data_IF_686644875477
#
_entry.id   IF_686644875477
#
_cell.length_a   1.000
_cell.length_b   1.000
_cell.length_c   1.000
_cell.angle_alpha   90.00
_cell.angle_beta   90.00
_cell.angle_gamma   90.00
#
_symmetry.space_group_name_H-M   'P 1'
#
loop_
_entity.id
_entity.type
_entity.pdbx_description
1 polymer ?
#
# COMPACT_ATOMS: atom_id res chain seq x y z
N UNK A 1 37.33 23.13 36.19
CA UNK A 1 36.03 23.97 35.24
C UNK A 1 35.67 22.90 34.25
N UNK A 2 34.68 22.21 34.60
CA UNK A 2 34.04 21.63 33.46
C UNK A 2 32.48 22.10 33.72
N UNK A 3 32.07 23.31 32.83
CA UNK A 3 30.97 23.77 33.17
C UNK A 3 29.56 22.80 33.20
N UNK A 4 29.01 23.28 34.05
CA UNK A 4 27.70 22.12 34.59
C UNK A 4 26.43 22.76 33.65
N UNK A 5 26.34 22.86 32.47
CA UNK A 5 24.91 23.07 31.16
C UNK A 5 23.87 22.40 32.12
N UNK A 6 23.22 23.32 33.39
CA UNK A 6 22.31 23.44 34.05
C UNK A 6 21.02 23.49 32.61
N UNK A 7 20.36 22.32 32.39
CA UNK A 7 19.44 22.77 31.57
C UNK A 7 18.42 23.19 31.48
N UNK A 8 17.73 24.46 31.46
CA UNK A 8 17.08 25.42 31.78
C UNK A 8 15.75 25.06 31.40
N UNK A 9 14.93 24.01 31.43
CA UNK A 9 13.76 23.60 30.50
C UNK A 9 12.69 24.59 31.39
N UNK A 10 11.96 25.32 30.37
CA UNK A 10 10.96 26.15 30.89
C UNK A 10 9.88 25.07 31.74
N UNK A 11 9.21 25.59 32.75
CA UNK A 11 7.57 24.75 33.05
C UNK A 11 6.82 23.94 31.84
N UNK A 12 6.68 24.63 30.88
CA UNK A 12 5.93 24.52 29.78
C UNK A 12 6.42 23.28 29.24
N UNK A 13 7.54 22.95 28.92
CA UNK A 13 8.62 22.04 28.28
C UNK A 13 8.62 20.94 28.81
N UNK A 14 8.51 20.76 30.51
CA UNK A 14 8.43 19.84 31.45
C UNK A 14 7.27 19.13 31.37
N UNK A 15 5.81 20.14 31.00
CA UNK A 15 5.13 19.37 30.95
C UNK A 15 4.36 18.76 30.14
N UNK A 16 5.25 19.62 28.59
CA UNK A 16 4.86 18.82 27.41
C UNK A 16 5.60 17.35 27.21
N UNK A 17 6.80 17.64 28.34
CA UNK A 17 7.64 16.01 28.26
C UNK A 17 6.84 15.26 28.86
N UNK A 18 6.48 15.41 30.30
CA UNK A 18 5.52 14.78 31.31
C UNK A 18 4.37 14.16 30.41
N UNK A 19 3.86 15.07 29.69
CA UNK A 19 2.34 14.61 28.74
C UNK A 19 2.71 13.74 27.94
N UNK A 20 3.63 13.62 26.43
CA UNK A 20 4.03 12.65 26.15
C UNK A 20 4.47 11.59 26.55
N UNK A 21 5.37 11.05 28.06
CA UNK A 21 5.80 10.68 28.54
C UNK A 21 4.85 9.87 29.02
N UNK A 22 4.00 10.39 29.74
CA UNK A 22 2.60 9.56 30.23
C UNK A 22 1.93 9.11 28.87
N UNK A 23 1.71 9.80 27.68
CA UNK A 23 0.95 9.43 26.45
C UNK A 23 1.78 8.25 26.25
N UNK A 24 2.64 7.99 25.90
CA UNK A 24 3.48 6.83 24.93
C UNK A 24 3.62 5.34 26.34
N UNK A 25 3.43 5.92 27.58
CA UNK A 25 3.72 4.93 28.84
C UNK A 25 2.17 4.15 28.49
N UNK A 26 0.51 4.97 28.48
CA UNK A 26 -0.22 4.59 28.44
C UNK A 26 -0.84 3.61 26.90
N UNK A 27 -0.13 4.32 25.72
CA UNK A 27 -0.47 3.57 24.48
C UNK A 27 0.35 2.18 24.62
N UNK A 28 1.47 1.88 25.12
CA UNK A 28 2.14 1.17 25.21
C UNK A 28 1.49 -0.09 25.83
N UNK A 29 0.69 0.45 27.08
CA UNK A 29 0.12 -0.36 28.10
C UNK A 29 -1.17 -1.02 26.94
N UNK A 30 -2.00 -0.22 26.43
CA UNK A 30 -3.00 -0.32 25.80
C UNK A 30 -3.01 -1.27 24.30
N UNK A 31 -1.65 -1.25 24.21
CA UNK A 31 -0.46 -1.76 22.85
C UNK A 31 -0.87 -3.58 23.28
N UNK A 32 -0.24 -4.07 24.45
CA UNK A 32 -0.57 -5.24 25.04
C UNK A 32 -2.16 -6.03 25.55
N UNK A 33 -2.90 -4.78 25.47
CA UNK A 33 -4.08 -5.51 26.25
C UNK A 33 -4.52 -6.17 24.84
N UNK A 34 -5.32 -7.31 25.58
CA UNK A 34 -6.42 -8.18 24.26
C UNK A 34 -7.68 -7.49 24.20
N UNK A 35 -8.32 -7.83 23.78
CA UNK A 35 -9.20 -7.10 23.44
C UNK A 35 -10.55 -7.42 24.40
N UNK A 36 -10.92 -6.68 25.62
CA UNK A 36 -11.40 -7.19 26.33
C UNK A 36 -12.95 -6.35 26.16
N UNK A 37 -13.89 -7.45 26.12
CA UNK A 37 -15.28 -6.68 25.52
C UNK A 37 -15.94 -5.96 26.28
N UNK A 38 -16.11 -4.96 25.89
CA UNK A 38 -16.25 -3.43 25.89
C UNK A 38 -17.87 -3.24 25.57
N UNK A 39 -18.26 -2.68 26.49
CA UNK A 39 -20.40 -2.36 26.00
C UNK A 39 -20.02 -0.96 24.89
N UNK A 40 -20.71 -1.47 23.94
CA UNK A 40 -20.82 -0.43 22.95
C UNK A 40 -21.99 0.38 23.45
N UNK A 41 -21.63 1.56 22.65
CA UNK A 41 -23.00 2.46 23.00
C UNK A 41 -22.53 2.50 21.95
N UNK A 42 -24.20 2.79 21.42
CA UNK A 42 -24.83 3.30 19.99
C UNK A 42 -25.09 4.75 19.98
N UNK A 43 -24.14 6.04 19.36
CA UNK A 43 -24.46 7.28 19.16
C UNK A 43 -25.47 7.16 17.95
N UNK A 44 -26.38 8.80 18.44
CA UNK A 44 -27.23 9.29 17.78
C UNK A 44 -26.53 10.08 16.56
N UNK A 45 -27.52 10.15 15.08
CA UNK A 45 -26.85 11.05 14.41
C UNK A 45 -26.09 12.63 14.59
N UNK A 46 -26.56 13.12 15.37
CA UNK A 46 -25.86 14.33 16.08
C UNK A 46 -24.85 14.21 16.50
N UNK A 47 -24.54 13.46 17.55
CA UNK A 47 -23.57 12.90 18.49
C UNK A 47 -22.35 12.48 17.34
N UNK A 48 -22.83 11.78 16.39
CA UNK A 48 -21.76 11.61 15.19
C UNK A 48 -20.98 12.13 14.60
N UNK A 49 -22.06 12.97 14.33
CA UNK A 49 -21.14 14.98 13.54
C UNK A 49 -20.25 15.40 14.80
N UNK A 50 -20.93 15.55 16.03
CA UNK A 50 -19.92 16.17 16.68
C UNK A 50 -18.33 15.12 17.04
N UNK A 51 -18.30 14.12 17.03
CA UNK A 51 -17.79 12.94 17.02
C UNK A 51 -16.69 13.39 16.08
N UNK A 52 -17.17 13.52 14.66
CA UNK A 52 -16.23 13.82 13.54
C UNK A 52 -15.61 15.30 13.54
N UNK A 53 -16.47 16.60 14.49
CA UNK A 53 -15.56 17.86 14.60
C UNK A 53 -14.78 17.22 16.03
N UNK A 54 -14.63 16.36 16.84
CA UNK A 54 -13.67 16.15 17.63
C UNK A 54 -12.38 15.45 17.29
N UNK A 55 -12.49 14.49 16.25
CA UNK A 55 -11.82 13.94 15.36
C UNK A 55 -10.69 14.88 14.92
N UNK A 56 -11.35 15.81 14.20
CA UNK A 56 -10.51 16.89 13.13
C UNK A 56 -9.47 17.60 14.30
N UNK A 57 -9.94 17.81 15.89
CA UNK A 57 -9.37 18.71 16.62
C UNK A 57 -7.92 17.92 17.01
N UNK A 58 -8.14 16.53 17.13
CA UNK A 58 -6.81 15.81 17.53
C UNK A 58 -5.24 16.29 16.90
N UNK A 59 -4.28 16.49 17.22
CA UNK A 59 -3.06 16.17 16.96
C UNK A 59 -3.12 15.73 15.37
N UNK A 60 -2.28 16.10 14.43
CA UNK A 60 -1.70 15.46 13.19
C UNK A 60 -1.73 13.66 13.47
N UNK A 61 -0.81 13.09 14.10
CA UNK A 61 -0.59 11.82 14.42
C UNK A 61 -2.24 11.09 14.54
N UNK A 62 -2.80 11.99 15.39
CA UNK A 62 -4.44 10.87 15.61
C UNK A 62 -5.12 11.09 14.32
N UNK A 63 -5.24 11.88 13.79
CA UNK A 63 -5.98 12.14 12.85
C UNK A 63 -5.70 10.97 12.09
N UNK A 64 -4.19 11.01 11.12
CA UNK A 64 -3.69 10.14 10.07
C UNK A 64 -4.22 8.82 10.78
N UNK A 65 -4.39 8.55 12.22
CA UNK A 65 -3.89 6.55 12.77
C UNK A 65 -5.71 6.82 12.67
N UNK A 66 -6.48 7.69 12.46
CA UNK A 66 -7.85 6.84 12.92
C UNK A 66 -8.03 7.43 10.96
N UNK A 67 -8.32 8.05 10.79
CA UNK A 67 -8.68 7.83 8.82
C UNK A 67 -7.88 7.17 8.24
N UNK A 68 -6.36 6.68 8.71
CA UNK A 68 -5.77 5.49 8.05
C UNK A 68 -6.85 4.12 8.31
N UNK A 69 -7.10 3.97 9.47
CA UNK A 69 -7.47 2.76 9.87
C UNK A 69 -9.12 2.77 9.36
N UNK A 70 -10.06 4.31 9.70
CA UNK A 70 -11.34 3.99 9.49
C UNK A 70 -12.01 4.25 7.82
N UNK A 71 -11.17 5.07 7.58
CA UNK A 71 -11.32 5.29 5.48
C UNK A 71 -11.00 4.44 4.75
N UNK A 72 -9.46 4.44 4.74
CA UNK A 72 -8.92 3.22 4.56
C UNK A 72 -8.87 2.21 4.72
N UNK A 73 -8.78 1.58 5.72
CA UNK A 73 -8.69 0.47 6.42
C UNK A 73 -7.05 -0.40 6.58
N UNK A 74 -6.47 0.37 6.29
CA UNK A 74 -4.86 -0.01 6.63
C UNK A 74 -4.66 -0.46 8.17
N UNK A 75 -3.90 -1.61 8.05
CA UNK A 75 -3.33 -2.26 9.36
C UNK A 75 -2.53 -1.19 10.33
N UNK A 76 -2.53 -1.27 11.24
CA UNK A 76 -1.81 -0.86 12.20
C UNK A 76 0.26 -1.26 11.49
N UNK A 77 0.26 -1.97 11.64
CA UNK A 77 1.59 -2.30 10.36
C UNK A 77 2.11 -1.50 9.14
N UNK A 78 1.06 -1.38 8.46
CA UNK A 78 0.65 -1.14 7.19
C UNK A 78 1.01 0.80 7.39
N UNK A 79 0.14 1.16 8.58
CA UNK A 79 0.16 2.54 8.98
C UNK A 79 1.32 2.92 9.39
N UNK A 80 2.24 1.91 10.12
CA UNK A 80 3.65 2.64 10.82
C UNK A 80 4.08 2.83 9.51
N UNK A 81 4.50 1.65 8.53
CA UNK A 81 4.94 1.70 7.31
C UNK A 81 4.96 3.05 6.90
N UNK A 82 3.47 3.65 6.25
CA UNK A 82 3.21 4.47 5.22
C UNK A 82 2.96 6.10 5.57
N UNK A 83 3.37 6.14 7.24
CA UNK A 83 3.41 7.01 8.17
C UNK A 83 4.69 7.14 8.91
N UNK A 84 5.51 6.44 8.57
CA UNK A 84 7.08 6.53 9.95
C UNK A 84 6.10 6.61 11.33
N UNK A 85 5.30 6.25 11.30
CA UNK A 85 4.71 6.11 13.26
C UNK A 85 5.43 4.81 13.88
N UNK A 86 5.36 4.77 14.83
CA UNK A 86 5.57 3.48 15.81
C UNK A 86 4.31 3.50 16.97
N UNK A 87 4.00 2.36 17.49
CA UNK A 87 3.07 1.70 18.22
C UNK A 87 1.29 2.28 17.57
N UNK A 88 1.06 2.36 16.09
CA UNK A 88 0.40 2.99 15.95
C UNK A 88 -0.82 2.18 16.24
N UNK A 89 -0.73 0.76 16.89
CA UNK A 89 -2.00 -0.47 17.43
C UNK A 89 -2.31 0.07 18.63
N UNK A 90 -1.52 0.38 19.77
CA UNK A 90 -1.71 1.15 21.12
C UNK A 90 -2.02 2.84 21.30
N UNK A 91 -1.42 3.43 20.00
CA UNK A 91 -2.12 5.26 20.01
C UNK A 91 -2.95 5.43 19.69
N UNK A 92 -3.68 4.05 18.69
CA UNK A 92 -5.22 4.17 17.98
C UNK A 92 -5.82 3.76 19.13
N UNK A 93 -5.67 3.07 20.03
CA UNK A 93 -6.75 2.84 21.14
C UNK A 93 -6.56 3.55 21.87
N UNK A 94 -5.98 4.81 22.16
CA UNK A 94 -5.61 5.87 23.01
C UNK A 94 -6.55 6.80 22.37
N UNK A 95 -6.59 6.99 20.96
CA UNK A 95 -7.41 7.87 20.71
C UNK A 95 -8.46 7.63 20.33
N UNK A 96 -9.04 6.44 20.63
CA UNK A 96 -10.09 5.90 21.13
C UNK A 96 -10.77 6.02 22.17
N UNK A 97 -10.03 5.78 22.85
CA UNK A 97 -10.61 5.95 24.38
C UNK A 97 -10.31 7.04 24.54
N UNK A 98 -9.56 8.35 24.51
CA UNK A 98 -10.01 9.34 24.50
C UNK A 98 -10.90 10.15 23.85
N UNK A 99 -11.18 9.72 22.76
CA UNK A 99 -12.69 10.19 21.98
C UNK A 99 -13.95 9.67 22.41
N UNK A 100 -13.48 8.50 23.26
CA UNK A 100 -14.98 8.18 23.92
C UNK A 100 -15.10 8.86 25.41
N UNK A 101 -14.35 9.06 26.06
CA UNK A 101 -15.00 9.41 27.08
C UNK A 101 -14.72 11.07 27.03
N UNK A 102 -14.21 11.88 26.14
CA UNK A 102 -14.67 13.44 25.40
C UNK A 102 -16.32 13.11 25.27
N UNK A 103 -16.37 12.24 24.76
CA UNK A 103 -18.40 12.11 23.94
C UNK A 103 -18.90 11.92 25.69
N UNK A 104 -18.49 11.34 26.59
CA UNK A 104 -18.89 11.23 27.95
C UNK A 104 -19.45 10.20 28.16
N UNK A 105 -19.08 8.91 27.23
CA UNK A 105 -19.05 7.59 27.70
C UNK A 105 -18.33 7.02 28.62
N UNK A 106 -19.60 6.31 29.80
CA UNK A 106 -18.98 5.56 30.62
C UNK A 106 -17.90 4.40 30.62
N UNK A 107 -16.63 5.29 32.34
CA UNK A 107 -15.70 4.01 32.06
C UNK A 107 -15.93 2.82 31.79
N UNK A 108 -15.32 2.10 31.01
CA UNK A 108 -14.91 0.94 31.04
C UNK A 108 -16.07 0.75 29.45
N UNK A 109 -16.62 1.64 28.59
CA UNK A 109 -18.09 1.51 27.49
C UNK A 109 -17.25 1.85 26.28
N UNK A 110 -16.95 1.76 25.40
CA UNK A 110 -16.26 2.49 24.08
C UNK A 110 -17.35 2.38 23.10
N UNK A 111 -17.09 3.62 21.94
CA UNK A 111 -17.32 3.75 21.14
C UNK A 111 -17.52 2.49 19.51
N UNK A 112 -18.37 2.23 19.49
CA UNK A 112 -18.58 0.92 18.34
C UNK A 112 -17.26 1.48 16.91
N UNK A 113 -16.75 0.60 16.46
CA UNK A 113 -16.09 0.64 15.37
C UNK A 113 -17.16 1.35 13.80
N UNK A 114 -18.26 1.08 13.89
CA UNK A 114 -19.30 1.26 12.30
C UNK A 114 -19.31 2.75 13.21
N UNK A 115 -19.52 3.18 14.07
CA UNK A 115 -19.56 4.55 14.56
C UNK A 115 -18.52 5.18 14.34
N UNK A 116 -17.47 5.17 14.73
CA UNK A 116 -16.26 5.84 14.30
C UNK A 116 -15.97 5.77 12.67
N UNK A 117 -16.40 4.51 11.57
CA UNK A 117 -16.52 5.20 10.38
C UNK A 117 -16.93 5.83 9.85
N UNK A 118 -18.56 5.96 10.37
CA UNK A 118 -19.24 7.00 9.67
C UNK A 118 -18.95 8.60 10.47
N UNK A 119 -18.40 8.40 11.45
CA UNK A 119 -17.55 9.83 12.08
C UNK A 119 -16.45 10.33 11.04
N UNK A 120 -15.33 9.25 10.89
CA UNK A 120 -13.76 9.37 10.04
C UNK A 120 -14.28 9.87 8.98
N UNK A 121 -15.68 9.09 8.06
CA UNK A 121 -15.83 9.63 6.45
C UNK A 121 -16.23 11.31 6.16
N UNK A 122 -16.95 11.57 7.44
CA UNK A 122 -17.97 13.07 7.65
C UNK A 122 -16.33 14.03 7.74
N UNK A 123 -15.82 13.71 9.02
CA UNK A 123 -14.62 14.27 9.23
C UNK A 123 -14.02 14.10 7.79
N UNK A 124 -13.29 13.57 7.20
CA UNK A 124 -12.59 13.01 6.09
C UNK A 124 -13.06 14.20 4.96
N UNK A 125 -14.18 14.22 4.83
CA UNK A 125 -14.94 14.88 3.80
C UNK A 125 -14.90 16.62 4.24
N UNK A 126 -14.62 16.54 5.67
CA UNK A 126 -14.83 17.98 6.17
C UNK A 126 -13.61 18.99 5.85
N UNK A 127 -12.49 18.19 6.21
CA UNK A 127 -10.94 18.07 5.88
C UNK A 127 -11.14 18.84 4.49
N UNK A 128 -11.14 17.44 3.45
CA UNK A 128 -11.31 18.24 2.00
C UNK A 128 -11.89 19.44 2.05
N UNK A 129 -12.59 19.86 2.47
CA UNK A 129 -13.75 20.76 1.92
C UNK A 129 -12.96 22.03 1.79
N UNK A 130 -12.35 21.78 3.88
CA UNK A 130 -11.72 23.17 3.90
C UNK A 130 -10.42 23.32 3.77
N UNK A 131 -9.61 22.07 3.28
CA UNK A 131 -8.48 22.50 2.50
C UNK A 131 -8.43 22.93 1.21
N UNK A 132 -9.57 22.72 0.61
CA UNK A 132 -9.98 23.16 -1.21
C UNK A 132 -10.77 25.00 -0.75
N UNK A 133 -11.07 25.05 0.69
CA UNK A 133 -11.86 26.47 0.56
C UNK A 133 -10.61 27.55 1.62
N UNK A 134 -9.84 27.02 1.84
CA UNK A 134 -9.19 28.51 2.39
C UNK A 134 -8.48 28.89 0.79
N UNK A 135 -8.21 28.53 -0.33
CA UNK A 135 -8.30 29.15 -1.41
C UNK A 135 -9.05 29.87 -2.18
N UNK A 136 -10.28 29.53 -1.20
CA UNK A 136 -11.48 31.09 -2.45
C UNK A 136 -11.90 32.12 -1.50
N UNK A 137 -10.81 32.42 -0.49
CA UNK A 137 -11.78 33.67 0.43
C UNK A 137 -10.89 35.00 -0.04
N UNK A 138 -10.97 35.39 -1.28
CA UNK A 138 -10.66 36.99 -1.55
C UNK A 138 -11.58 37.22 -2.53
N UNK A 139 -12.35 38.37 -2.00
CA UNK A 139 -13.75 38.97 -2.47
C UNK A 139 -15.34 39.08 -2.02
N UNK A 140 -15.68 39.11 -0.86
CA UNK A 140 -16.71 39.94 -0.73
C UNK A 140 -17.92 39.80 -1.21
N UNK A 141 -18.79 39.67 -0.15
CA UNK A 141 -20.20 40.05 -0.14
C UNK A 141 -21.24 40.05 -1.11
N UNK A 142 -22.07 38.96 -0.81
CA UNK A 142 -23.64 39.53 -1.01
C UNK A 142 -24.54 38.48 -1.76
N UNK A 143 -26.23 38.29 -1.11
CA UNK A 143 -26.90 37.11 -1.22
C UNK A 143 -27.34 37.30 -2.80
N UNK A 144 -27.64 35.89 -2.81
CA UNK A 144 -28.82 35.49 -3.97
C UNK A 144 -28.59 34.97 -5.34
N UNK A 145 -27.49 34.67 -5.56
CA UNK A 145 -27.03 33.74 -7.04
C UNK A 145 -26.29 32.85 -7.40
N UNK A 146 -26.38 31.59 -6.30
CA UNK A 146 -25.57 30.00 -5.97
C UNK A 146 -25.82 29.13 -7.11
N UNK A 147 -27.01 29.27 -7.07
CA UNK A 147 -27.19 27.78 -8.31
C UNK A 147 -26.56 27.96 -9.67
N UNK A 148 -26.63 29.09 -10.30
CA UNK A 148 -26.44 29.46 -11.52
C UNK A 148 -24.67 29.83 -12.36
N UNK A 149 -23.52 30.25 -10.56
CA UNK A 149 -22.26 30.45 -10.74
C UNK A 149 -21.66 29.50 -10.24
N UNK A 150 -22.59 28.42 -9.51
CA UNK A 150 -21.50 26.97 -9.06
C UNK A 150 -21.30 25.56 -10.42
N UNK A 151 -22.31 26.19 -11.45
CA UNK A 151 -22.01 25.17 -12.56
C UNK A 151 -20.74 26.00 -13.42
N UNK A 152 -20.68 27.29 -13.61
CA UNK A 152 -19.48 27.92 -13.88
C UNK A 152 -18.64 27.60 -13.43
N UNK A 153 -18.12 27.48 -12.47
CA UNK A 153 -17.09 27.18 -11.04
C UNK A 153 -16.60 25.66 -11.68
N UNK A 154 -17.78 24.37 -11.35
CA UNK A 154 -17.61 23.22 -11.74
C UNK A 154 -16.87 23.25 -13.18
N UNK A 155 -17.24 23.73 -14.23
CA UNK A 155 -16.78 23.85 -15.52
C UNK A 155 -15.48 24.36 -15.31
N UNK A 156 -14.84 25.01 -14.74
CA UNK A 156 -13.61 26.07 -15.17
C UNK A 156 -12.92 24.78 -14.03
N UNK A 157 -13.36 24.47 -12.84
CA UNK A 157 -12.34 23.35 -12.07
C UNK A 157 -12.20 21.96 -13.23
N UNK A 158 -13.12 21.48 -13.92
CA UNK A 158 -12.89 20.61 -14.95
C UNK A 158 -11.89 21.01 -15.78
N UNK A 159 -12.20 21.83 -16.40
CA UNK A 159 -11.05 22.57 -17.63
C UNK A 159 -9.66 22.51 -16.55
N UNK A 160 -9.63 23.25 -15.26
CA UNK A 160 -8.19 23.54 -15.03
C UNK A 160 -7.62 22.12 -14.52
N UNK A 161 -8.57 21.61 -14.43
CA UNK A 161 -8.20 19.79 -13.75
C UNK A 161 -7.62 18.76 -15.12
N UNK A 162 -8.28 19.27 -16.50
CA UNK A 162 -8.00 18.31 -17.59
C UNK A 162 -6.59 19.77 -18.22
N UNK A 163 -6.96 20.48 -18.08
CA UNK A 163 -5.18 21.48 -18.65
C UNK A 163 -4.08 20.78 -17.78
N UNK A 164 -4.06 21.25 -16.13
CA UNK A 164 -3.16 20.41 -15.86
C UNK A 164 -2.78 19.16 -15.67
N UNK A 165 -3.68 17.94 -16.19
CA UNK A 165 -3.56 16.69 -16.57
C UNK A 165 -2.57 16.50 -17.94
N UNK A 166 -2.97 17.24 -19.20
CA UNK A 166 -2.67 17.49 -20.32
C UNK A 166 -1.28 17.81 -20.05
N UNK A 167 -1.20 19.09 -19.68
CA UNK A 167 0.47 19.37 -19.14
C UNK A 167 1.10 18.63 -18.37
N UNK A 168 0.63 17.81 -17.58
CA UNK A 168 1.23 16.94 -16.69
C UNK A 168 1.91 15.86 -17.93
N UNK A 169 1.07 15.42 -18.38
CA UNK A 169 1.27 14.08 -19.34
C UNK A 169 2.50 14.94 -20.65
N UNK A 170 1.83 15.70 -21.03
CA UNK A 170 3.40 16.56 -21.54
C UNK A 170 4.46 16.38 -21.49
N UNK A 171 4.14 17.19 -20.14
CA UNK A 171 6.07 17.20 -19.53
C UNK A 171 6.24 16.01 -19.10
N UNK A 172 5.35 14.83 -18.82
CA UNK A 172 6.06 13.49 -18.97
C UNK A 172 6.51 13.18 -20.66
N UNK A 173 6.21 13.52 -21.51
CA UNK A 173 6.67 12.40 -22.57
C UNK A 173 7.49 13.63 -23.17
N UNK A 174 7.68 14.90 -22.92
CA UNK A 174 8.64 15.78 -23.83
C UNK A 174 9.29 16.35 -22.67
N UNK A 175 9.82 15.66 -21.57
CA UNK A 175 10.79 16.11 -20.62
C UNK A 175 11.33 14.79 -19.20
N UNK A 176 12.50 14.18 -19.71
CA UNK A 176 12.99 13.37 -19.81
C UNK A 176 13.46 13.70 -18.53
N UNK A 177 13.66 14.47 -18.02
CA UNK A 177 14.34 15.02 -16.48
C UNK A 177 13.36 14.80 -15.45
N UNK A 178 12.13 15.57 -15.90
CA UNK A 178 11.11 15.83 -14.97
C UNK A 178 10.16 14.24 -14.86
N UNK A 179 10.16 13.33 -15.98
CA UNK A 179 10.04 11.98 -15.83
C UNK A 179 10.97 11.21 -15.13
N UNK A 180 11.75 11.07 -15.02
CA UNK A 180 13.01 10.35 -14.72
C UNK A 180 12.75 11.23 -12.92
N UNK A 181 12.71 12.11 -12.51
CA UNK A 181 12.24 12.21 -10.91
C UNK A 181 11.30 12.00 -10.48
N UNK A 182 10.12 12.43 -11.42
CA UNK A 182 8.58 11.46 -11.05
C UNK A 182 8.79 10.37 -10.76
N UNK A 183 9.33 9.38 -11.88
CA UNK A 183 9.45 8.06 -11.33
C UNK A 183 10.13 7.42 -10.31
N UNK A 184 11.75 8.14 -10.08
CA UNK A 184 12.41 7.69 -8.69
C UNK A 184 11.33 8.01 -8.12
N UNK A 185 11.33 9.36 -7.58
CA UNK A 185 9.64 9.13 -6.18
C UNK A 185 9.27 8.48 -6.08
N UNK A 186 7.96 7.85 -7.12
CA UNK A 186 6.80 6.94 -7.52
C UNK A 186 7.50 5.52 -6.85
N UNK A 187 9.61 5.22 -7.31
CA UNK A 187 9.88 3.90 -6.83
C UNK A 187 10.01 4.17 -5.49
N UNK A 188 10.53 5.31 -4.71
CA UNK A 188 11.17 5.39 -3.66
C UNK A 188 9.50 5.42 -2.39
N UNK A 189 8.76 5.69 -3.18
CA UNK A 189 7.40 5.70 -2.45
C UNK A 189 6.46 4.23 -2.58
N UNK A 190 6.43 3.49 -3.16
CA UNK A 190 6.21 2.43 -3.26
C UNK A 190 6.81 0.99 -3.28
N UNK A 191 7.82 1.38 -2.48
CA UNK A 191 9.28 0.13 -2.78
C UNK A 191 9.17 -1.01 -2.10
N UNK A 192 7.84 -1.56 -1.39
CA UNK A 192 7.55 -2.33 -0.84
C UNK A 192 7.31 -3.80 -1.58
N UNK A 193 7.09 -3.47 -2.92
CA UNK A 193 6.61 -4.74 -3.93
C UNK A 193 6.67 -4.04 -5.20
N UNK A 194 7.26 -5.16 -6.11
CA UNK A 194 7.12 -5.06 -7.46
C UNK A 194 5.79 -5.71 -7.74
N UNK A 195 4.67 -4.89 -8.35
CA UNK A 195 3.10 -5.38 -9.07
C UNK A 195 3.22 -5.82 -10.65
N UNK A 196 3.71 -6.86 -10.67
CA UNK A 196 3.71 -7.03 -11.85
C UNK A 196 1.96 -7.03 -12.66
N UNK A 197 1.31 -6.23 -12.95
CA UNK A 197 0.31 -6.07 -13.49
C UNK A 197 -0.07 -6.15 -14.69
N UNK A 198 -0.50 -7.75 -15.07
CA UNK A 198 -0.14 -8.10 -16.36
C UNK A 198 -1.56 -7.53 -17.45
N UNK A 199 -1.56 -7.04 -18.46
CA UNK A 199 -2.79 -6.84 -19.33
C UNK A 199 -3.19 -7.89 -20.36
N UNK A 200 -3.84 -9.08 -20.02
CA UNK A 200 -3.77 -9.79 -20.92
C UNK A 200 -5.08 -9.53 -21.79
N UNK A 201 -4.95 -9.65 -23.50
CA UNK A 201 -6.77 -9.49 -24.10
C UNK A 201 -7.33 -10.68 -23.27
N UNK A 202 -8.32 -10.90 -23.31
CA UNK A 202 -9.58 -11.03 -22.96
C UNK A 202 -9.45 -12.31 -23.95
N UNK A 203 -8.98 -13.77 -22.86
CA UNK A 203 -8.81 -14.63 -23.82
C UNK A 203 -10.52 -15.78 -23.45
N UNK A 204 -10.79 -16.06 -24.07
CA UNK A 204 -12.48 -16.39 -24.51
C UNK A 204 -12.73 -18.04 -23.64
N UNK A 205 -11.26 -18.62 -23.08
CA UNK A 205 -11.61 -20.01 -22.75
C UNK A 205 -9.98 -19.76 -21.32
N UNK A 206 -10.50 -20.07 -20.29
CA UNK A 206 -9.49 -20.83 -19.32
C UNK A 206 -7.96 -21.94 -19.86
N UNK A 207 -7.16 -21.38 -20.26
CA UNK A 207 -6.11 -22.04 -20.21
C UNK A 207 -5.51 -23.16 -19.22
N UNK A 208 -5.16 -24.43 -20.13
CA UNK A 208 -5.02 -25.50 -18.98
C UNK A 208 -3.28 -25.75 -18.97
N UNK A 209 -3.17 -24.76 -17.77
CA UNK A 209 -1.45 -24.34 -17.40
C UNK A 209 -0.49 -25.89 -17.18
N UNK A 210 -1.01 -27.09 -17.00
CA UNK A 210 -0.47 -28.21 -17.21
C UNK A 210 0.20 -28.51 -18.15
N UNK A 211 -0.71 -27.73 -19.55
CA UNK A 211 0.11 -28.53 -20.78
C UNK A 211 1.36 -28.13 -21.03
N UNK A 212 2.12 -26.83 -20.44
CA UNK A 212 3.54 -26.31 -20.40
C UNK A 212 4.60 -27.17 -19.67
N UNK A 213 5.34 -27.79 -20.65
CA UNK A 213 6.78 -27.92 -20.07
C UNK A 213 7.88 -27.40 -20.83
N UNK A 214 8.74 -27.70 -19.97
CA UNK A 214 10.60 -27.27 -20.16
C UNK A 214 11.18 -28.43 -21.36
N UNK A 215 11.16 -28.04 -22.52
CA UNK A 215 11.72 -29.02 -23.17
C UNK A 215 13.38 -29.44 -23.04
N UNK A 216 13.92 -28.46 -22.62
CA UNK A 216 14.82 -28.40 -22.38
C UNK A 216 15.30 -29.02 -20.13
N UNK A 217 16.07 -29.76 -19.43
CA UNK A 217 16.64 -29.66 -18.46
C UNK A 217 18.02 -29.66 -18.25
N UNK A 218 18.82 -29.23 -17.58
CA UNK A 218 20.24 -29.46 -17.04
C UNK A 218 20.50 -31.11 -16.88
N UNK A 219 21.43 -30.97 -16.89
CA UNK A 219 22.14 -32.79 -16.51
C UNK A 219 22.18 -32.79 -14.70
N UNK A 220 21.46 -34.05 -14.67
CA UNK A 220 20.99 -34.03 -13.21
C UNK A 220 19.69 -33.49 -12.48
N UNK A 221 19.20 -32.97 -13.03
CA UNK A 221 17.69 -32.26 -13.02
C UNK A 221 16.93 -32.99 -12.49
N UNK A 222 16.31 -33.60 -11.06
CA UNK A 222 15.14 -34.47 -10.93
C UNK A 222 13.97 -33.52 -10.42
N UNK A 223 13.02 -33.43 -10.75
CA UNK A 223 11.32 -33.22 -10.34
C UNK A 223 11.04 -33.63 -9.21
N UNK A 224 11.24 -32.47 -7.84
CA UNK A 224 11.26 -32.94 -6.99
C UNK A 224 9.16 -33.17 -6.79
N UNK A 225 8.87 -32.09 -6.88
CA UNK A 225 7.34 -31.76 -6.58
C UNK A 225 6.75 -31.11 -7.71
N UNK A 226 5.15 -31.03 -7.60
CA UNK A 226 4.40 -30.33 -8.87
C UNK A 226 3.46 -30.13 -7.93
N UNK A 227 3.11 -28.66 -7.24
CA UNK A 227 2.03 -28.16 -7.01
C UNK A 227 1.20 -27.50 -8.10
N UNK A 228 -0.40 -28.31 -7.99
CA UNK A 228 -0.97 -27.83 -8.92
C UNK A 228 -2.52 -27.04 -7.89
N UNK A 229 -2.28 -26.04 -8.03
CA UNK A 229 -3.73 -25.59 -7.50
C UNK A 229 -4.41 -24.59 -8.50
N UNK A 230 -5.41 -25.74 -9.32
CA UNK A 230 -6.07 -25.19 -10.76
C UNK A 230 -7.59 -25.07 -10.26
N UNK A 231 -7.93 -25.46 -8.67
CA UNK A 231 -9.10 -25.04 -8.60
C UNK A 231 -9.48 -24.00 -7.83
N UNK A 232 -8.29 -23.42 -7.51
CA UNK A 232 -8.28 -21.42 -6.73
C UNK A 232 -8.13 -20.56 -8.48
N UNK A 233 -9.03 -19.60 -8.38
CA UNK A 233 -8.92 -18.38 -8.70
C UNK A 233 -8.20 -17.25 -8.16
N UNK A 234 -6.44 -17.32 -8.37
CA UNK A 234 -6.13 -17.76 -10.03
C UNK A 234 -5.51 -18.89 -9.68
N UNK A 235 -5.51 -19.80 -10.87
CA UNK A 235 -4.68 -20.77 -10.72
C UNK A 235 -3.27 -20.97 -10.93
N UNK A 236 -2.38 -21.47 -9.87
CA UNK A 236 -1.06 -21.52 -10.09
C UNK A 236 -0.82 -23.06 -10.42
N UNK A 237 0.40 -23.20 -11.10
CA UNK A 237 0.65 -24.43 -11.04
C UNK A 237 2.62 -24.16 -11.18
N UNK A 238 3.30 -24.77 -10.04
CA UNK A 238 4.71 -24.58 -10.06
C UNK A 238 5.47 -26.61 -9.79
N UNK A 239 6.93 -26.19 -10.97
CA UNK A 239 7.43 -27.75 -11.23
C UNK A 239 8.87 -27.15 -10.07
N UNK A 240 9.05 -27.91 -9.41
CA UNK A 240 10.31 -27.84 -8.57
C UNK A 240 11.59 -29.20 -8.95
N UNK A 241 12.23 -28.35 -8.86
CA UNK A 241 13.95 -29.39 -9.24
C UNK A 241 15.03 -29.45 -8.60
N UNK A 242 15.66 -29.98 -8.29
CA UNK A 242 16.86 -30.32 -7.66
C UNK A 242 17.58 -30.66 -8.65
N UNK A 243 18.76 -30.47 -8.67
CA UNK A 243 19.97 -30.80 -9.18
C UNK A 243 20.69 -31.67 -8.61
N UNK A 244 21.13 -30.89 -7.29
CA UNK A 244 22.33 -31.29 -6.31
C UNK A 244 21.59 -30.79 -4.72
N UNK A 245 22.53 -31.13 -3.77
CA UNK A 245 22.06 -30.89 -2.55
C UNK A 245 22.31 -29.35 -2.61
N UNK A 246 22.89 -28.32 -3.31
CA UNK A 246 23.26 -27.28 -3.47
C UNK A 246 22.25 -26.40 -4.35
N UNK A 247 21.80 -27.09 -5.34
CA UNK A 247 21.27 -26.62 -6.58
C UNK A 247 19.97 -26.93 -7.14
N UNK A 248 19.30 -25.84 -6.98
CA UNK A 248 17.63 -26.00 -7.33
C UNK A 248 17.48 -25.07 -8.44
N UNK A 249 15.90 -25.47 -9.02
CA UNK A 249 15.40 -24.03 -9.78
C UNK A 249 13.17 -24.73 -9.79
N UNK A 250 12.86 -23.70 -10.03
CA UNK A 250 11.53 -23.90 -9.90
C UNK A 250 11.29 -23.01 -11.17
N UNK A 251 9.99 -23.62 -11.69
CA UNK A 251 9.16 -22.77 -13.13
C UNK A 251 7.63 -22.95 -12.43
N UNK A 252 6.95 -21.44 -12.56
CA UNK A 252 5.95 -21.10 -12.16
C UNK A 252 5.19 -20.71 -13.37
N UNK A 253 4.07 -20.96 -13.11
CA UNK A 253 3.24 -20.39 -14.39
C UNK A 253 1.66 -20.29 -13.84
N UNK A 254 1.00 -18.90 -14.35
CA UNK A 254 -0.18 -18.72 -13.90
C UNK A 254 -0.79 -18.16 -15.05
N UNK A 255 -2.12 -17.68 -15.22
CA UNK A 255 -2.92 -17.31 -15.79
C UNK A 255 -2.39 -15.42 -15.62
N UNK A 256 -2.09 -14.54 -17.14
CA UNK A 256 -1.94 -13.27 -17.52
C UNK A 256 -2.99 -12.62 -16.61
N UNK A 257 -4.27 -12.93 -16.38
CA UNK A 257 -4.49 -11.66 -15.43
C UNK A 257 -4.57 -11.65 -13.93
N UNK A 258 -3.80 -12.09 -13.41
CA UNK A 258 -3.03 -12.25 -12.26
C UNK A 258 -1.99 -12.01 -11.71
N UNK A 259 -2.08 -10.99 -10.41
CA UNK A 259 -1.15 -10.52 -9.88
C UNK A 259 -0.15 -11.31 -8.97
N UNK A 260 1.42 -11.33 -9.48
CA UNK A 260 2.26 -12.21 -9.17
C UNK A 260 2.98 -10.97 -8.54
N UNK A 261 3.33 -11.42 -7.04
CA UNK A 261 3.92 -10.40 -5.86
C UNK A 261 5.38 -10.88 -5.98
N UNK A 262 6.60 -10.14 -6.95
CA UNK A 262 7.79 -10.60 -5.90
C UNK A 262 8.25 -9.96 -5.09
N UNK A 263 8.85 -10.18 -4.66
CA UNK A 263 10.09 -9.52 -3.16
C UNK A 263 11.45 -8.98 -4.35
N UNK A 264 11.33 -7.80 -4.46
CA UNK A 264 12.28 -7.09 -5.44
C UNK A 264 13.04 -5.93 -4.62
N UNK A 265 12.71 -5.63 -3.52
CA UNK A 265 13.34 -4.94 -2.03
C UNK A 265 15.09 -4.64 -2.54
N UNK A 266 15.54 -3.30 -2.55
CA UNK A 266 17.13 -3.73 -2.75
C UNK A 266 17.68 -3.84 -3.70
N UNK A 267 16.30 -4.32 -5.44
CA UNK A 267 17.03 -5.58 -6.55
C UNK A 267 16.74 -4.58 -7.72
N UNK A 268 18.13 -4.49 -8.45
CA UNK A 268 17.91 -4.19 -9.65
C UNK A 268 16.91 -5.23 -10.81
N UNK A 269 16.19 -4.08 -11.17
CA UNK A 269 15.13 -5.20 -12.37
C UNK A 269 15.74 -4.78 -13.60
N UNK A 270 16.08 -5.70 -14.32
CA UNK A 270 16.70 -5.15 -16.18
C UNK A 270 15.76 -6.18 -17.32
N UNK A 271 15.64 -5.52 -18.47
CA UNK A 271 15.03 -6.24 -19.43
C UNK A 271 15.69 -7.39 -19.30
N UNK A 272 15.36 -8.92 -20.05
CA UNK A 272 15.97 -9.40 -20.70
C UNK A 272 15.47 -9.89 -21.35
N UNK A 273 16.25 -10.25 -22.60
CA UNK A 273 16.52 -10.56 -24.02
C UNK A 273 17.22 -11.43 -24.30
N UNK A 274 17.18 -13.15 -24.37
CA UNK A 274 18.42 -13.76 -24.53
C UNK A 274 17.04 -15.15 -24.93
N UNK A 275 17.87 -16.11 -25.52
CA UNK A 275 16.98 -17.45 -26.09
C UNK A 275 15.99 -17.52 -26.66
N UNK A 276 15.63 -16.29 -26.95
CA UNK A 276 14.34 -15.66 -27.96
C UNK A 276 13.00 -15.99 -26.75
N UNK A 277 13.80 -15.55 -25.40
CA UNK A 277 12.53 -15.16 -24.17
C UNK A 277 12.74 -13.21 -24.04
N UNK A 278 11.53 -12.79 -24.43
CA UNK A 278 11.96 -11.04 -24.43
C UNK A 278 10.82 -11.18 -22.83
N UNK A 279 11.79 -10.18 -21.97
CA UNK A 279 10.79 -10.62 -20.02
C UNK A 279 11.95 -9.17 -19.29
N UNK A 280 11.57 -10.15 -18.03
CA UNK A 280 12.57 -9.46 -17.21
C UNK A 280 13.40 -9.90 -16.28
N UNK A 281 14.71 -9.65 -15.66
CA UNK A 281 15.50 -10.78 -14.98
C UNK A 281 15.84 -9.51 -13.72
N UNK A 282 15.96 -10.45 -12.87
CA UNK A 282 16.41 -9.94 -11.28
C UNK A 282 17.31 -10.83 -10.46
N UNK A 283 18.18 -10.30 -9.39
CA UNK A 283 18.70 -11.71 -8.45
C UNK A 283 18.09 -10.73 -6.96
N UNK A 284 17.96 -11.63 -6.00
CA UNK A 284 17.57 -11.40 -5.05
C UNK A 284 17.70 -12.59 -3.94
N UNK A 285 18.08 -12.65 -3.01
CA UNK A 285 19.21 -13.82 -2.18
C UNK A 285 19.26 -14.76 -2.17
N UNK A 286 20.81 -14.45 -3.23
CA UNK A 286 21.27 -15.60 -4.13
C UNK A 286 20.44 -16.48 -5.22
N UNK A 287 19.23 -16.20 -5.52
CA UNK A 287 18.13 -16.74 -6.41
C UNK A 287 18.72 -15.72 -7.83
N UNK A 288 18.37 -16.17 -8.96
CA UNK A 288 18.21 -15.36 -10.12
C UNK A 288 16.67 -15.58 -10.69
N UNK A 289 15.92 -14.64 -11.13
CA UNK A 289 14.61 -14.71 -11.93
C UNK A 289 14.71 -14.09 -13.24
N UNK A 290 14.01 -15.03 -13.88
CA UNK A 290 13.38 -14.82 -15.46
C UNK A 290 11.94 -14.89 -15.59
N UNK A 291 11.60 -13.75 -15.60
CA UNK A 291 9.79 -13.55 -15.95
C UNK A 291 9.65 -12.76 -17.59
N UNK A 292 8.48 -13.92 -17.52
CA UNK A 292 8.27 -13.55 -19.34
C UNK A 292 6.89 -13.74 -19.11
N UNK A 293 6.13 -13.34 -20.58
CA UNK A 293 5.03 -13.78 -21.05
C UNK A 293 4.54 -14.49 -22.09
N UNK A 294 4.06 -15.48 -22.62
CA UNK A 294 3.87 -16.43 -23.88
C UNK A 294 2.09 -16.86 -23.52
N UNK A 295 1.89 -16.89 -24.85
CA UNK A 295 0.20 -17.15 -24.80
C UNK A 295 -0.60 -16.76 -23.75
N UNK A 296 -0.68 -15.66 -23.38
CA UNK A 296 -1.06 -15.42 -22.28
C UNK A 296 -1.32 -15.89 -20.98
N UNK A 297 -0.09 -16.58 -20.86
CA UNK A 297 0.57 -17.43 -19.46
C UNK A 297 1.94 -15.83 -18.80
N UNK A 298 1.81 -16.29 -17.53
CA UNK A 298 2.99 -15.78 -17.16
C UNK A 298 3.49 -17.12 -16.80
N UNK A 299 4.81 -16.55 -16.78
CA UNK A 299 5.98 -17.59 -16.70
C UNK A 299 7.44 -16.86 -15.70
N UNK A 300 8.13 -17.40 -14.46
CA UNK A 300 8.61 -17.46 -13.97
C UNK A 300 9.65 -18.49 -14.00
N UNK A 301 11.11 -18.53 -13.95
CA UNK A 301 12.20 -19.54 -14.12
C UNK A 301 12.87 -19.14 -12.84
N UNK A 302 13.54 -19.31 -12.03
CA UNK A 302 14.31 -18.83 -10.73
C UNK A 302 14.82 -20.07 -10.20
N UNK A 303 15.61 -19.93 -10.02
CA UNK A 303 16.88 -20.76 -8.85
C UNK A 303 17.97 -20.06 -8.80
N UNK A 304 18.84 -21.21 -7.76
CA UNK A 304 19.93 -20.88 -7.63
C UNK A 304 21.13 -21.43 -8.38
N UNK A 305 20.77 -22.00 -9.83
CA UNK A 305 21.47 -22.05 -10.84
C UNK A 305 21.90 -21.27 -11.97
N UNK A 306 23.02 -21.27 -12.54
CA UNK A 306 23.52 -20.04 -13.30
C UNK A 306 22.48 -19.74 -14.74
N UNK A 307 22.58 -18.32 -14.64
CA UNK A 307 21.19 -17.64 -15.59
C UNK A 307 21.74 -17.98 -16.69
N UNK A 308 22.41 -18.41 -17.34
CA UNK A 308 22.66 -18.97 -18.49
C UNK A 308 21.14 -20.56 -18.81
N UNK A 309 21.82 -21.29 -17.84
CA UNK A 309 20.54 -22.55 -17.82
C UNK A 309 19.76 -21.70 -17.46
N UNK A 310 19.08 -21.53 -17.12
CA UNK A 310 17.82 -20.66 -16.45
C UNK A 310 17.32 -20.20 -17.84
N UNK A 311 17.87 -19.42 -18.43
CA UNK A 311 17.69 -19.01 -20.01
C UNK A 311 17.12 -19.99 -21.09
N UNK A 312 17.83 -20.96 -20.75
CA UNK A 312 18.02 -22.61 -21.56
C UNK A 312 16.66 -22.81 -21.48
N UNK A 313 16.32 -23.30 -20.02
CA UNK A 313 15.02 -23.98 -19.72
C UNK A 313 13.94 -22.99 -20.27
N UNK A 314 13.97 -21.68 -19.86
CA UNK A 314 12.85 -20.53 -20.24
C UNK A 314 12.71 -20.68 -21.50
N UNK A 315 13.63 -20.57 -22.59
CA UNK A 315 13.28 -20.61 -24.11
C UNK A 315 12.79 -21.94 -24.23
N UNK A 316 12.86 -22.82 -23.52
CA UNK A 316 12.16 -24.24 -23.89
C UNK A 316 10.84 -24.66 -23.91
N UNK A 317 10.37 -23.79 -22.89
CA UNK A 317 8.96 -23.99 -22.47
C UNK A 317 8.31 -23.75 -23.74
N UNK A 318 7.21 -25.23 -23.46
CA UNK A 318 6.36 -25.18 -24.74
C UNK A 318 5.24 -26.11 -24.51
N UNK A 319 4.01 -25.63 -25.34
CA UNK A 319 2.74 -26.21 -25.02
C UNK A 319 3.13 -27.71 -25.90
N UNK A 320 1.82 -28.50 -25.28
CA UNK A 320 2.17 -29.70 -25.55
C UNK A 320 1.32 -30.23 -26.61
#
# INVERSE_FOLDING_TARGET
MREGKTMDMSWQALLQEAAATSFEKTADTLAAAENDNCACIDLHQQQIHELSKKILLLPHQGRVLLLSRYCFRLSPEETEMFFHLENAKGRFRFYKELLSSSMGVEAGCMIPDDTFVKACHIALKGYLHNELEEDADDEAAGNNRTHIAFRKVWKTVAVAAITLTLLFSTCMVANAQFRERVISWVIETFEKYSIFELHGDELDEPQDLTEYQAGYLPDGAILQDTTKQPNTEPGIVLYKYAINEAESFEIMITQSDNLVYFDTENTKIEPFDKGGVTGYFFQKDGMSYICFERDGCFFSVYGSIDTDELAKIAASITKK
#
